data_IF_571317946021
#
_entry.id   IF_571317946021
#
_cell.length_a   1.000
_cell.length_b   1.000
_cell.length_c   1.000
_cell.angle_alpha   90.00
_cell.angle_beta   90.00
_cell.angle_gamma   90.00
#
_symmetry.space_group_name_H-M   'P 1'
#
loop_
_entity.id
_entity.type
_entity.pdbx_description
1 polymer ?
#
# COMPACT_ATOMS: atom_id res chain seq x y z
N UNK A 1 12.85 -9.58 -4.72
CA UNK A 1 12.34 -9.90 -3.23
C UNK A 1 11.23 -10.13 -3.36
N UNK A 2 10.51 -11.02 -3.37
CA UNK A 2 9.08 -11.48 -2.79
C UNK A 2 8.73 -10.65 -1.60
N UNK A 3 9.44 -11.11 -0.83
CA UNK A 3 9.35 -10.88 0.91
C UNK A 3 8.86 -9.53 1.32
N UNK A 4 9.54 -8.37 0.39
CA UNK A 4 9.11 -6.92 0.87
C UNK A 4 7.64 -6.93 0.08
N UNK A 5 7.05 -7.34 -1.28
CA UNK A 5 6.04 -7.50 -1.50
C UNK A 5 4.89 -7.86 -1.03
N UNK A 6 4.81 -9.41 -0.32
CA UNK A 6 4.24 -9.49 0.65
C UNK A 6 3.80 -9.06 2.11
N UNK A 7 5.05 -8.05 2.80
CA UNK A 7 5.28 -7.29 3.67
C UNK A 7 3.97 -6.17 3.54
N UNK A 8 4.46 -5.61 2.47
CA UNK A 8 3.85 -4.47 1.97
C UNK A 8 2.08 -4.57 1.87
N UNK A 9 1.77 -6.17 1.28
CA UNK A 9 0.38 -6.48 1.12
C UNK A 9 -0.32 -6.39 2.96
N UNK A 10 0.37 -7.07 3.77
CA UNK A 10 0.31 -7.94 5.09
C UNK A 10 -0.06 -6.33 5.42
N UNK A 11 0.85 -4.96 5.86
CA UNK A 11 0.57 -4.32 6.55
C UNK A 11 -0.68 -3.53 5.75
N UNK A 12 -0.68 -3.26 4.77
CA UNK A 12 -1.56 -2.75 4.25
C UNK A 12 -2.93 -3.41 4.83
N UNK A 13 -3.20 -4.97 4.87
CA UNK A 13 -4.58 -5.68 5.32
C UNK A 13 -5.11 -5.13 6.52
N UNK A 14 -3.51 -5.13 7.47
CA UNK A 14 -3.17 -4.47 8.92
C UNK A 14 -4.24 -2.75 8.53
N UNK A 15 -4.74 -2.46 8.15
CA UNK A 15 -4.80 -0.60 7.79
C UNK A 15 -3.92 -0.19 7.95
N UNK A 16 -2.38 -0.32 7.58
CA UNK A 16 -1.58 0.05 7.81
C UNK A 16 -1.16 1.48 6.45
N UNK A 17 -0.90 2.81 7.08
CA UNK A 17 -0.90 3.64 5.68
C UNK A 17 0.20 3.33 4.73
N UNK A 18 0.18 3.94 3.36
CA UNK A 18 1.39 4.37 2.52
C UNK A 18 2.60 5.21 2.82
N UNK A 19 2.84 6.03 4.14
CA UNK A 19 3.88 6.66 4.54
C UNK A 19 4.03 5.63 5.82
N UNK A 20 3.20 5.29 6.22
CA UNK A 20 3.67 4.45 7.86
C UNK A 20 4.60 3.02 7.22
N UNK A 21 4.35 2.53 6.16
CA UNK A 21 4.69 1.15 5.38
C UNK A 21 6.05 1.60 4.61
N UNK A 22 6.02 3.06 4.43
CA UNK A 22 7.65 3.52 3.67
C UNK A 22 8.55 3.83 4.53
N UNK A 23 8.24 4.42 6.05
CA UNK A 23 9.14 4.43 7.04
C UNK A 23 9.49 2.90 7.39
N UNK A 24 8.60 1.88 7.45
CA UNK A 24 9.32 1.09 8.08
C UNK A 24 10.18 0.04 7.53
N UNK A 25 9.70 0.14 6.06
CA UNK A 25 10.52 -0.79 5.10
C UNK A 25 11.81 -0.23 4.79
N UNK A 26 11.83 1.38 5.22
CA UNK A 26 12.70 2.04 4.18
C UNK A 26 13.18 2.49 2.82
N UNK A 27 11.60 2.21 2.05
CA UNK A 27 11.51 2.52 0.94
C UNK A 27 10.82 4.11 0.31
N UNK A 28 10.34 4.10 -1.38
CA UNK A 28 10.11 5.26 -1.99
C UNK A 28 8.57 4.88 -1.48
N UNK A 29 7.68 6.04 -0.64
CA UNK A 29 6.21 5.81 -0.67
C UNK A 29 5.62 5.13 -2.00
N UNK A 30 6.27 6.22 -3.12
CA UNK A 30 5.93 5.49 -4.75
C UNK A 30 5.93 3.91 -4.81
N UNK A 31 7.33 3.43 -4.70
CA UNK A 31 6.72 2.00 -4.42
C UNK A 31 6.33 1.32 -4.18
N UNK A 32 5.59 1.67 -2.54
CA UNK A 32 4.32 0.76 -1.84
C UNK A 32 3.39 1.29 -2.62
N UNK A 33 3.04 2.71 -3.53
CA UNK A 33 1.54 2.66 -4.00
C UNK A 33 1.89 1.62 -5.76
N UNK A 34 2.66 1.68 -5.83
CA UNK A 34 2.79 0.96 -7.54
C UNK A 34 2.87 -0.56 -6.99
N UNK A 35 3.02 -0.84 -6.06
CA UNK A 35 3.13 -2.18 -5.34
C UNK A 35 1.48 -2.75 -5.07
N UNK A 36 0.91 -1.76 -4.25
CA UNK A 36 -0.36 -1.66 -4.14
C UNK A 36 -0.83 -1.78 -5.40
N UNK A 37 -0.86 -0.98 -6.27
CA UNK A 37 -1.72 -0.41 -7.65
C UNK A 37 -1.59 -1.79 -8.33
N UNK A 38 -0.77 -2.30 -8.32
CA UNK A 38 -0.51 -3.54 -9.32
C UNK A 38 -1.78 -5.06 -8.68
N UNK A 39 -1.95 -4.72 -7.66
CA UNK A 39 -2.69 -5.98 -7.15
C UNK A 39 -4.42 -5.81 -7.25
N UNK A 40 -5.16 -4.09 -7.47
CA UNK A 40 -5.80 -3.94 -8.03
C UNK A 40 -6.63 -3.18 -8.83
N UNK A 41 -7.53 -4.04 -9.75
CA UNK A 41 -8.56 -3.42 -10.32
C UNK A 41 -9.19 -3.22 -9.68
N UNK A 42 -9.55 -1.53 -9.52
CA UNK A 42 -10.66 -0.61 -9.24
C UNK A 42 -11.30 -0.79 -8.22
N UNK A 43 -10.79 -0.37 -6.75
CA UNK A 43 -11.10 -0.02 -6.06
C UNK A 43 -12.05 1.16 -5.80
N UNK A 44 -13.21 1.08 -6.39
CA UNK A 44 -13.89 2.57 -6.29
C UNK A 44 -14.38 2.97 -5.21
N UNK A 45 -13.51 4.12 -4.67
CA UNK A 45 -13.72 4.89 -3.49
C UNK A 45 -14.49 5.68 -4.03
N UNK A 46 -15.47 5.34 -2.67
CA UNK A 46 -17.52 5.71 -2.80
C UNK A 46 -16.81 7.24 -1.72
N UNK A 47 -17.74 8.14 -2.60
CA UNK A 47 -17.33 9.67 -1.85
C UNK A 47 -17.99 9.77 -0.77
N UNK A 48 -17.15 10.04 0.16
CA UNK A 48 -17.62 11.37 1.22
C UNK A 48 -17.68 12.25 1.00
N UNK A 49 -17.41 13.08 -0.15
CA UNK A 49 -17.57 14.62 0.20
C UNK A 49 -18.85 15.00 1.33
N UNK A 50 -18.15 15.70 1.98
CA UNK A 50 -19.22 16.62 2.98
C UNK A 50 -19.53 17.87 2.53
#
# INVERSE_FOLDING_TARGET
MPQVKQQIIEMALNGSGIRDMARVLEISPCTVFMELKKKSPALSRSTSRC
#
